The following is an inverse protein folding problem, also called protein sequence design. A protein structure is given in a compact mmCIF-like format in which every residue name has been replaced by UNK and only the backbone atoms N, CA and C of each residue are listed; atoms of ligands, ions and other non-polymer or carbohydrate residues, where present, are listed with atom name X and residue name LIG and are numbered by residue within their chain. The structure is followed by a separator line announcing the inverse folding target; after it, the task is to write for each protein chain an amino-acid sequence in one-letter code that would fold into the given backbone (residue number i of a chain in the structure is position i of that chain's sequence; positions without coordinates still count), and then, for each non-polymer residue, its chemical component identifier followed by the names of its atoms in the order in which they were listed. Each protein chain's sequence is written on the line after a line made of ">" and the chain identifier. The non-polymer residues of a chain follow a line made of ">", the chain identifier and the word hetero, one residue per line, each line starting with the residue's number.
data_IF_041842947042
#
_entry.id   IF_041842947042
#
_cell.length_a   1.000
_cell.length_b   1.000
_cell.length_c   1.000
_cell.angle_alpha   90.00
_cell.angle_beta   90.00
_cell.angle_gamma   90.00
#
_symmetry.space_group_name_H-M   'P 1'
#
loop_
_entity.id
_entity.type
_entity.pdbx_description
1 polymer ?
#
# COMPACT_ATOMS: atom_id res chain seq x y z
N UNK A 1 -4.98 16.31 -2.31
CA UNK A 1 -3.26 16.00 -2.23
C UNK A 1 -2.77 14.95 -1.34
N UNK A 2 -3.83 14.89 -0.66
CA UNK A 2 -3.46 13.97 1.09
C UNK A 2 -2.44 12.35 0.31
N UNK A 3 -3.68 11.80 0.04
CA UNK A 3 -3.21 10.22 -0.62
C UNK A 3 -1.91 10.20 -0.99
N UNK A 4 -2.12 11.29 -2.38
CA UNK A 4 -0.17 10.94 -3.08
C UNK A 4 0.54 11.44 -2.54
N UNK A 5 0.36 12.12 -1.48
CA UNK A 5 1.53 12.78 -0.22
C UNK A 5 1.94 11.46 0.09
N UNK A 6 0.85 10.58 0.88
CA UNK A 6 1.15 9.45 1.68
C UNK A 6 2.39 8.49 0.78
N UNK A 7 1.57 8.63 -0.64
CA UNK A 7 2.13 7.54 -1.79
C UNK A 7 3.92 8.17 -1.76
N UNK A 8 4.28 9.21 -1.93
CA UNK A 8 5.34 9.98 -2.54
C UNK A 8 6.54 9.38 -1.50
N UNK A 9 5.73 9.24 -0.11
CA UNK A 9 6.82 9.19 0.81
C UNK A 9 7.41 8.12 1.19
N UNK A 10 7.30 6.78 0.37
CA UNK A 10 7.47 5.37 0.35
C UNK A 10 7.96 5.39 -1.37
N UNK A 11 7.79 6.33 -2.00
CA UNK A 11 8.56 6.50 -3.31
C UNK A 11 10.30 5.82 -3.18
N UNK A 12 10.74 4.59 -3.86
CA UNK A 12 12.08 4.27 -3.83
C UNK A 12 12.23 2.74 -4.07
N UNK A 13 13.39 2.05 -4.43
CA UNK A 13 13.26 0.63 -4.91
C UNK A 13 14.62 -0.04 -4.18
N UNK A 14 14.66 -1.34 -4.60
CA UNK A 14 15.33 -2.17 -3.80
C UNK A 14 15.97 -2.77 -5.12
N UNK A 15 17.80 -3.40 -4.31
CA UNK A 15 18.25 -3.86 -4.88
C UNK A 15 17.83 -5.52 -5.23
N UNK A 16 18.00 -6.23 -6.20
CA UNK A 16 17.57 -8.07 -5.49
C UNK A 16 17.59 -8.33 -4.58
N UNK A 17 19.66 -8.60 -4.14
CA UNK A 17 20.15 -8.40 -2.73
C UNK A 17 19.11 -8.00 -1.28
N UNK A 18 18.81 -6.45 -1.47
CA UNK A 18 18.31 -5.80 -0.61
C UNK A 18 17.05 -5.78 -0.07
N UNK A 19 16.11 -6.68 -1.33
CA UNK A 19 14.20 -6.98 -1.21
C UNK A 19 15.02 -8.20 -0.34
N UNK A 20 15.79 -9.33 -0.72
CA UNK A 20 15.94 -10.79 -0.01
C UNK A 20 16.09 -10.32 1.20
N UNK A 21 16.93 -9.35 1.38
CA UNK A 21 16.85 -9.61 2.92
C UNK A 21 15.99 -8.36 4.04
N UNK A 22 15.48 -7.84 3.69
CA UNK A 22 14.32 -7.04 4.06
C UNK A 22 13.17 -7.72 3.81
N UNK A 23 12.98 -9.02 3.17
CA UNK A 23 11.95 -9.57 3.26
C UNK A 23 12.18 -10.86 4.19
N UNK A 24 13.15 -11.11 4.34
CA UNK A 24 13.73 -12.31 5.43
C UNK A 24 13.76 -11.99 6.69
N UNK A 25 14.40 -10.75 6.99
CA UNK A 25 15.35 -10.18 8.13
C UNK A 25 14.28 -9.03 8.42
N UNK A 26 13.50 -8.25 7.73
CA UNK A 26 12.82 -7.49 7.97
C UNK A 26 11.59 -7.57 9.02
N UNK A 27 11.21 -6.31 9.37
CA UNK A 27 9.63 -6.26 10.26
C UNK A 27 8.80 -5.74 9.62
N UNK A 28 9.05 -4.95 8.45
CA UNK A 28 8.61 -4.25 7.69
C UNK A 28 8.21 -4.41 6.41
N UNK A 29 6.70 -4.38 5.31
CA UNK A 29 6.37 -4.74 4.44
C UNK A 29 7.36 -3.56 3.85
N UNK A 30 7.77 -4.28 2.14
CA UNK A 30 8.37 -3.57 1.37
C UNK A 30 7.70 -1.93 1.07
N UNK A 31 8.39 -1.22 0.59
CA UNK A 31 7.78 0.21 0.36
C UNK A 31 6.55 -0.15 -1.05
N UNK A 32 5.84 -0.54 -1.39
CA UNK A 32 5.27 -0.67 -2.54
C UNK A 32 3.83 -1.09 -1.76
N UNK A 33 4.35 -2.44 -1.13
CA UNK A 33 2.96 -2.91 0.03
C UNK A 33 2.42 -2.27 0.84
N UNK A 34 3.81 -1.33 1.68
CA UNK A 34 3.05 -0.22 2.36
C UNK A 34 1.77 0.20 2.05
N UNK A 35 2.41 1.24 0.25
CA UNK A 35 1.17 2.16 0.28
C UNK A 35 -0.44 1.02 -0.45
N UNK A 36 0.26 -0.01 -1.35
CA UNK A 36 -1.13 -0.70 -1.62
C UNK A 36 -1.82 -0.99 -0.65
N UNK A 37 -1.05 -2.21 0.31
CA UNK A 37 -2.31 -2.61 1.10
C UNK A 37 -2.76 -1.50 2.37
N UNK A 38 -2.37 -0.07 2.56
CA UNK A 38 -2.47 0.36 3.26
C UNK A 38 -4.36 1.27 2.73
N UNK A 39 -3.63 1.57 1.21
CA UNK A 39 -4.49 2.48 0.39
C UNK A 39 -5.98 1.39 0.04
N UNK A 40 -5.70 0.17 -0.38
CA UNK A 40 -6.68 -1.05 -0.65
C UNK A 40 -7.66 -0.86 0.62
N UNK A 41 -7.46 -0.68 2.03
CA UNK A 41 -7.99 -1.65 3.15
C UNK A 41 -8.60 -0.19 3.69
N UNK A 42 -8.37 0.97 3.06
CA UNK A 42 -8.78 2.75 3.28
C UNK A 42 -10.52 2.70 2.77
N UNK A 43 -11.57 2.96 2.74
CA UNK A 43 -13.11 3.86 2.40
C UNK A 43 -12.52 4.98 1.40
N UNK A 44 -11.58 5.73 2.02
CA UNK A 44 -11.85 7.44 1.77
C UNK A 44 -11.28 7.40 0.62
N UNK A 45 -10.03 6.39 0.85
CA UNK A 45 -9.13 6.64 -0.81
C UNK A 45 -9.74 6.40 -1.55
N UNK A 46 -10.93 4.62 -1.85
CA UNK A 46 -11.45 4.24 -3.02
C UNK A 46 -12.25 5.66 -3.00
N UNK A 47 -13.43 5.85 -2.52
CA UNK A 47 -14.49 7.31 -2.57
C UNK A 47 -13.63 8.60 -3.37
N UNK A 48 -12.83 9.17 -2.94
CA UNK A 48 -11.61 9.87 -3.29
C UNK A 48 -11.20 9.76 -4.91
N UNK A 49 -10.62 8.53 -4.80
CA UNK A 49 -10.36 7.96 -6.59
C UNK A 49 -11.03 7.58 -7.21
N UNK A 50 -12.36 7.52 -7.12
CA UNK A 50 -13.64 6.39 -7.51
C UNK A 50 -13.17 5.26 -7.65
N UNK A 51 -12.43 4.75 -7.40
CA UNK A 51 -12.19 3.07 -7.53
C UNK A 51 -13.19 2.27 -7.78
N UNK A 52 -13.63 1.55 -8.99
CA UNK A 52 -14.59 0.78 -8.66
C UNK A 52 -14.87 -0.64 -7.81
N UNK A 53 -15.95 -0.69 -7.37
CA UNK A 53 -15.58 -2.41 -6.36
C UNK A 53 -15.18 -3.47 -6.89
N UNK A 54 -14.05 -4.31 -6.52
CA UNK A 54 -13.65 -4.99 -7.11
C UNK A 54 -11.91 -4.64 -7.67
N UNK A 55 -11.95 -3.40 -8.18
CA UNK A 55 -10.58 -3.22 -9.05
C UNK A 55 -9.38 -3.39 -7.58
N UNK A 56 -8.34 -3.51 -8.15
CA UNK A 56 -7.34 -4.02 -7.05
C UNK A 56 -7.27 -3.21 -5.88
N UNK A 57 -7.33 -1.86 -6.08
CA UNK A 57 -7.24 -0.69 -4.52
C UNK A 57 -8.80 -0.78 -4.11
N UNK A 58 -9.58 -1.06 -4.67
CA UNK A 58 -10.63 -1.37 -3.34
C UNK A 58 -11.98 -2.63 -3.68
N UNK A 59 -10.12 -3.53 -2.81
CA UNK A 59 -11.41 -5.47 -2.99
C UNK A 59 -12.98 -4.65 -1.83
N UNK A 60 -13.43 -5.75 -1.93
CA UNK A 60 -14.66 -5.71 -1.19
C UNK A 60 -13.98 -6.56 0.21
N UNK A 61 -13.28 -7.36 0.41
CA UNK A 61 -12.84 -7.09 1.67
C UNK A 61 -11.98 -6.40 2.39
N UNK A 62 -12.07 -5.69 3.46
CA UNK A 62 -10.73 -4.76 3.63
C UNK A 62 -11.00 -4.99 5.48
N UNK A 63 -9.50 -4.87 5.84
CA UNK A 63 -8.96 -5.19 7.26
C UNK A 63 -9.08 -3.84 7.82
N UNK A 64 -9.87 -3.99 8.74
CA UNK A 64 -9.57 -2.53 10.27
C UNK A 64 -9.77 -3.54 11.13
N UNK A 65 -8.86 -3.08 12.18
CA UNK A 65 -8.46 -3.34 13.67
C UNK A 65 -8.90 -2.49 14.46
N UNK A 66 -8.03 -0.91 14.34
CA UNK A 66 -8.73 -0.03 15.48
C UNK A 66 -9.21 0.71 15.30
#
# INVERSE_FOLDING_TARGET
>A
MFFLGFAQVWCGNYTNGALKSKVIEGVHAPNHFRVIGTLSNNADFAKAWKCPLGSPMNPPHKCILW
#
